data_IF_428198111329
#
_entry.id   IF_428198111329
#
_cell.length_a   1.000
_cell.length_b   1.000
_cell.length_c   1.000
_cell.angle_alpha   90.00
_cell.angle_beta   90.00
_cell.angle_gamma   90.00
#
_symmetry.space_group_name_H-M   'P 1'
#
loop_
_entity.id
_entity.type
_entity.pdbx_description
1 polymer ?
#
# COMPACT_ATOMS: atom_id res chain seq x y z
N UNK A 1 -5.37 4.16 7.12
CA UNK A 1 -3.93 4.27 8.04
C UNK A 1 -3.32 4.21 6.86
N UNK A 2 -2.25 5.15 7.02
CA UNK A 2 -0.81 5.13 5.82
C UNK A 2 0.20 5.09 6.89
N UNK A 3 1.08 3.96 6.03
CA UNK A 3 2.94 4.03 6.89
C UNK A 3 3.65 4.28 5.46
N UNK A 4 4.43 5.03 5.82
CA UNK A 4 5.56 5.66 5.02
C UNK A 4 6.59 4.91 5.40
N UNK A 5 7.29 3.92 4.59
CA UNK A 5 8.22 3.61 5.56
C UNK A 5 9.91 4.40 4.87
N UNK A 6 10.88 4.49 5.37
CA UNK A 6 12.10 5.18 5.35
C UNK A 6 13.13 5.00 6.13
N UNK A 7 14.50 5.48 5.77
CA UNK A 7 15.64 4.93 5.88
C UNK A 7 16.58 3.36 6.42
N UNK A 8 16.09 3.19 5.13
CA UNK A 8 16.87 1.40 4.62
C UNK A 8 16.85 1.42 2.96
N UNK A 9 18.09 0.54 2.56
CA UNK A 9 18.10 0.57 1.47
C UNK A 9 16.81 0.25 0.35
N UNK A 10 16.21 0.83 -0.52
CA UNK A 10 15.10 0.11 -1.59
C UNK A 10 14.68 -1.01 -1.51
N UNK A 11 15.68 -1.87 -1.50
CA UNK A 11 15.64 -3.37 -1.77
C UNK A 11 15.52 -3.96 -0.14
N UNK A 12 15.51 -3.69 1.32
CA UNK A 12 15.37 -3.87 2.38
C UNK A 12 13.43 -2.99 2.51
N UNK A 13 13.50 -2.25 1.72
CA UNK A 13 12.06 -1.59 2.00
C UNK A 13 10.73 -2.30 1.43
N UNK A 14 11.44 -2.67 0.15
CA UNK A 14 10.60 -3.51 -0.71
C UNK A 14 10.08 -4.95 0.00
N UNK A 15 11.16 -5.34 0.61
CA UNK A 15 10.95 -6.74 1.10
C UNK A 15 10.05 -6.55 2.69
N UNK A 16 10.54 -5.31 3.81
CA UNK A 16 9.88 -4.98 4.47
C UNK A 16 7.85 -4.70 4.56
N UNK A 17 7.40 -4.07 2.68
CA UNK A 17 6.24 -4.24 2.86
C UNK A 17 6.03 -5.57 2.76
N UNK A 18 6.55 -6.77 1.90
CA UNK A 18 6.11 -8.04 1.81
C UNK A 18 5.91 -8.62 2.79
N UNK A 19 7.09 -8.52 3.88
CA UNK A 19 6.76 -8.87 4.89
C UNK A 19 6.12 -8.38 6.37
N UNK A 20 5.43 -7.27 6.11
CA UNK A 20 4.37 -6.57 6.50
C UNK A 20 2.78 -7.53 6.14
N UNK A 21 3.19 -7.23 5.07
CA UNK A 21 1.69 -7.96 4.24
C UNK A 21 1.21 -9.41 4.53
N UNK A 22 2.62 -9.85 4.67
CA UNK A 22 2.60 -11.58 5.00
C UNK A 22 1.84 -11.69 6.41
N UNK A 23 2.57 -10.75 7.16
CA UNK A 23 1.84 -10.98 8.27
C UNK A 23 0.65 -10.45 9.18
N UNK A 24 0.43 -9.70 7.90
CA UNK A 24 -1.58 -9.09 8.38
C UNK A 24 -1.98 -9.91 7.82
N UNK A 25 -1.43 -10.95 6.48
CA UNK A 25 -2.73 -11.97 6.04
C UNK A 25 -2.84 -12.95 7.23
N UNK A 26 -1.89 -13.70 8.05
CA UNK A 26 -1.80 -14.33 8.86
C UNK A 26 -2.63 -14.29 10.07
N UNK A 27 -3.08 -12.73 10.26
CA UNK A 27 -4.17 -12.90 11.05
C UNK A 27 -5.28 -12.78 10.85
N UNK A 28 -6.36 -13.52 11.23
CA UNK A 28 -7.56 -13.49 10.53
C UNK A 28 -8.53 -12.72 11.12
N UNK A 29 -8.37 -11.95 12.20
CA UNK A 29 -9.40 -10.74 12.53
C UNK A 29 -8.68 -9.15 12.11
N UNK A 30 -8.25 -9.08 11.27
CA UNK A 30 -7.52 -7.90 10.79
C UNK A 30 -8.66 -7.40 9.45
N UNK A 31 -8.53 -8.54 8.54
CA UNK A 31 -10.34 -8.71 7.56
C UNK A 31 -11.42 -8.24 8.09
N UNK A 32 -12.02 -8.25 9.41
CA UNK A 32 -13.35 -8.52 9.80
C UNK A 32 -13.16 -7.01 10.82
N UNK A 33 -12.19 -6.62 11.16
CA UNK A 33 -11.77 -5.42 11.51
C UNK A 33 -12.55 -3.97 11.22
N UNK A 34 -12.49 -4.17 9.60
CA UNK A 34 -13.21 -2.82 8.75
C UNK A 34 -11.72 -2.05 8.90
N UNK A 35 -10.31 -2.20 9.45
CA UNK A 35 -9.37 -1.41 9.09
C UNK A 35 -8.55 -1.50 7.40
N UNK A 36 -8.67 -0.03 6.44
CA UNK A 36 -7.89 -0.08 5.42
C UNK A 36 -6.77 0.62 5.63
N UNK A 37 -5.53 -0.08 5.19
CA UNK A 37 -4.35 0.47 5.57
C UNK A 37 -3.52 0.19 4.49
N UNK A 38 -2.45 0.97 3.98
CA UNK A 38 -1.54 0.88 2.82
C UNK A 38 -0.44 1.16 3.40
N UNK A 39 0.67 0.60 2.49
CA UNK A 39 2.48 1.29 2.44
C UNK A 39 2.79 1.40 1.85
N UNK A 40 3.56 3.02 1.89
CA UNK A 40 4.70 3.10 0.34
C UNK A 40 5.86 3.54 1.37
N UNK A 41 7.08 4.13 0.60
CA UNK A 41 8.22 4.63 0.81
C UNK A 41 8.09 6.44 1.05
N UNK A 42 9.49 6.65 1.50
CA UNK A 42 9.11 8.35 1.64
C UNK A 42 10.32 8.49 -0.10
N UNK A 43 10.49 8.20 -0.40
CA UNK A 43 11.41 8.10 -1.59
C UNK A 43 10.26 8.60 -3.01
N UNK A 44 9.54 7.25 -2.61
CA UNK A 44 8.32 6.99 -3.73
C UNK A 44 6.89 8.46 -3.51
N UNK A 45 6.74 8.95 -2.13
CA UNK A 45 6.10 9.90 -1.86
C UNK A 45 6.82 11.11 -2.44
N UNK A 46 8.13 11.16 -2.37
CA UNK A 46 8.19 12.66 -2.57
C UNK A 46 8.77 12.82 -4.14
N UNK A 47 8.97 12.00 -4.82
CA UNK A 47 9.07 11.68 -6.15
C UNK A 47 8.15 11.52 -6.88
N UNK A 48 6.69 10.90 -6.72
CA UNK A 48 5.55 10.47 -7.27
C UNK A 48 4.40 11.89 -6.80
N UNK A 49 4.82 12.39 -5.57
CA UNK A 49 3.39 13.11 -4.37
C UNK A 49 2.29 12.17 -4.28
N UNK A 50 1.31 12.56 -3.39
CA UNK A 50 0.65 11.71 -2.21
C UNK A 50 -0.74 11.08 -3.16
N UNK A 51 -0.74 11.94 -4.04
CA UNK A 51 -2.06 11.41 -5.05
C UNK A 51 -1.84 10.23 -6.15
N UNK A 52 -0.38 10.20 -6.01
CA UNK A 52 -0.03 8.99 -7.12
C UNK A 52 -0.71 7.78 -6.40
N UNK A 53 -0.63 6.66 -7.58
CA UNK A 53 -0.94 5.38 -6.94
C UNK A 53 0.18 4.70 -6.34
N UNK A 54 0.76 5.27 -5.47
CA UNK A 54 2.07 4.37 -4.98
C UNK A 54 1.99 3.32 -3.45
N UNK A 55 0.75 4.27 -3.39
CA UNK A 55 0.15 2.83 -2.03
C UNK A 55 0.01 1.32 -2.22
N UNK A 56 1.13 0.66 -1.28
CA UNK A 56 0.42 -0.88 -1.61
C UNK A 56 -0.45 -1.15 -0.58
N UNK A 57 -1.87 -1.69 -0.65
CA UNK A 57 -2.35 -1.86 0.53
C UNK A 57 -1.77 -3.12 1.08
N UNK A 58 -2.10 -3.11 2.73
CA UNK A 58 -1.35 -4.06 3.39
C UNK A 58 -2.63 -5.43 3.43
N UNK A 59 -4.12 -5.45 2.95
CA UNK A 59 -4.74 -6.44 3.47
C UNK A 59 -5.21 -6.16 2.07
N UNK A 60 -5.69 -7.86 1.48
CA UNK A 60 -6.22 -8.09 0.02
C UNK A 60 -4.93 -7.83 -0.60
N UNK A 61 -5.72 -7.89 -2.04
CA UNK A 61 -4.86 -7.43 -3.22
C UNK A 61 -3.59 -6.78 -3.44
N UNK A 62 -2.33 -6.89 -3.50
CA UNK A 62 -1.36 -6.21 -3.72
C UNK A 62 -1.87 -4.94 -5.03
N UNK A 63 -2.79 -4.12 -5.46
CA UNK A 63 -2.83 -3.61 -6.67
C UNK A 63 -2.44 -1.96 -5.83
N UNK A 64 -1.42 -1.29 -6.64
CA UNK A 64 -1.15 -0.01 -5.90
C UNK A 64 -2.10 0.82 -5.99
N UNK A 65 -2.80 1.60 -5.20
CA UNK A 65 -3.55 2.73 -4.59
C UNK A 65 -3.11 4.07 -4.10
N UNK A 66 -3.96 5.09 -4.52
CA UNK A 66 -3.70 5.80 -4.10
C UNK A 66 -3.83 6.37 -2.40
N UNK A 67 -3.73 7.37 -1.95
CA UNK A 67 -4.05 7.68 -0.46
C UNK A 67 -5.62 7.56 0.13
N UNK A 68 -6.51 7.02 -0.39
CA UNK A 68 -7.60 6.76 -0.42
C UNK A 68 -7.92 5.37 -0.14
N UNK A 69 -6.52 4.91 -0.49
CA UNK A 69 -7.01 3.21 -0.76
C UNK A 69 -8.38 2.93 -1.01
N UNK A 70 -8.36 3.37 -2.40
CA UNK A 70 -9.19 2.81 -3.02
C UNK A 70 -8.77 2.12 -4.64
N UNK A 71 -8.81 1.32 -4.61
CA UNK A 71 -8.41 0.43 -6.30
C UNK A 71 -9.01 1.51 -7.21
N UNK A 72 -7.70 2.07 -7.69
CA UNK A 72 -7.89 2.89 -8.96
C UNK A 72 -9.33 2.15 -10.36
N UNK A 73 -10.22 3.20 -10.41
CA UNK A 73 -11.12 2.89 -10.75
C UNK A 73 -10.50 3.48 -12.06
N UNK A 74 -9.54 3.48 -12.58
CA UNK A 74 -8.51 3.45 -14.00
C UNK A 74 -8.95 2.74 -15.29
N UNK A 75 -9.73 2.04 -15.40
CA UNK A 75 -10.15 0.62 -16.42
C UNK A 75 -11.57 0.55 -16.63
N UNK A 76 -12.02 1.63 -17.08
CA UNK A 76 -13.71 1.75 -17.17
C UNK A 76 -13.74 3.50 -17.62
N UNK A 77 -13.08 4.09 -18.45
CA UNK A 77 -13.53 5.45 -19.38
C UNK A 77 -12.98 5.40 -20.93
N UNK A 78 -13.33 4.11 -21.67
CA UNK A 78 -13.01 3.86 -23.16
C UNK A 78 -14.22 3.03 -23.92
N UNK A 79 -15.45 4.15 -23.30
CA UNK A 79 -16.72 3.85 -24.26
C UNK A 79 -17.23 5.23 -24.53
#
# INVERSE_FOLDING_TARGET
MLLVLTGAAAARLKRCIADLRSLANADPDLPTAGIRAGVTTLDQLREQGRFACIFTPILGPATPTDIWLSPNSNTASAA
#
